data_IF_448722961529
#
_entry.id   IF_448722961529
#
_cell.length_a   1.000
_cell.length_b   1.000
_cell.length_c   1.000
_cell.angle_alpha   90.00
_cell.angle_beta   90.00
_cell.angle_gamma   90.00
#
_symmetry.space_group_name_H-M   'P 1'
#
loop_
_entity.id
_entity.type
_entity.pdbx_description
1 polymer ?
#
# COMPACT_ATOMS: atom_id res chain seq x y z
N UNK A 1 -7.17 -59.40 -32.96
CA UNK A 1 -6.30 -58.51 -32.81
C UNK A 1 -7.10 -57.02 -32.28
N UNK A 2 -6.94 -56.96 -31.37
CA UNK A 2 -7.83 -56.23 -30.14
C UNK A 2 -6.37 -54.94 -29.90
N UNK A 3 -7.19 -53.97 -29.78
CA UNK A 3 -6.51 -52.82 -28.72
C UNK A 3 -6.09 -51.90 -29.71
N UNK A 4 -6.49 -50.60 -29.97
CA UNK A 4 -6.15 -48.91 -29.74
C UNK A 4 -7.05 -47.85 -30.30
N UNK A 5 -8.11 -48.24 -29.16
CA UNK A 5 -8.81 -47.13 -28.96
C UNK A 5 -8.83 -46.18 -27.59
N UNK A 6 -7.56 -45.98 -27.08
CA UNK A 6 -7.44 -45.98 -25.47
C UNK A 6 -6.25 -44.64 -26.07
N UNK A 7 -5.49 -44.42 -27.20
CA UNK A 7 -4.74 -43.19 -26.87
C UNK A 7 -5.44 -41.67 -27.21
N UNK A 8 -6.93 -41.58 -27.26
CA UNK A 8 -7.32 -40.18 -27.39
C UNK A 8 -8.12 -39.57 -26.27
N UNK A 9 -8.15 -40.35 -25.23
CA UNK A 9 -8.48 -39.55 -24.06
C UNK A 9 -7.77 -39.26 -23.44
N UNK A 10 -6.31 -38.80 -23.39
CA UNK A 10 -5.42 -38.47 -22.61
C UNK A 10 -4.56 -37.03 -22.52
N UNK A 11 -5.17 -36.70 -23.71
CA UNK A 11 -4.35 -35.11 -23.82
C UNK A 11 -5.74 -34.00 -23.40
N UNK A 12 -6.82 -34.29 -23.67
CA UNK A 12 -7.77 -33.58 -23.24
C UNK A 12 -8.07 -33.17 -21.64
N UNK A 13 -7.74 -33.81 -20.49
CA UNK A 13 -7.40 -33.57 -19.47
C UNK A 13 -6.04 -32.99 -18.53
N UNK A 14 -5.22 -32.86 -19.97
CA UNK A 14 -4.12 -32.38 -19.44
C UNK A 14 -4.05 -30.49 -19.50
N UNK A 15 -4.84 -30.48 -20.75
CA UNK A 15 -4.77 -29.03 -21.28
C UNK A 15 -5.91 -28.20 -20.23
N UNK A 16 -6.90 -28.62 -18.63
CA UNK A 16 -7.59 -28.00 -18.16
C UNK A 16 -6.85 -27.56 -16.85
N UNK A 17 -6.00 -28.10 -16.77
CA UNK A 17 -5.06 -27.73 -15.49
C UNK A 17 -3.62 -26.66 -15.35
N UNK A 18 -3.88 -26.14 -16.89
CA UNK A 18 -2.87 -24.84 -16.89
C UNK A 18 -4.59 -23.71 -17.12
N UNK A 19 -5.51 -23.38 -16.96
CA UNK A 19 -6.51 -22.68 -16.88
C UNK A 19 -6.96 -22.32 -15.80
N UNK A 20 -6.20 -22.36 -14.71
CA UNK A 20 -6.25 -21.81 -13.14
C UNK A 20 -6.41 -20.27 -13.72
N UNK A 21 -7.28 -19.70 -14.39
CA UNK A 21 -8.36 -18.07 -14.42
C UNK A 21 -7.52 -17.43 -12.87
N UNK A 22 -6.82 -16.68 -12.97
CA UNK A 22 -6.97 -15.51 -11.83
C UNK A 22 -7.99 -14.92 -11.98
N UNK A 23 -8.83 -15.49 -10.96
CA UNK A 23 -9.80 -14.37 -10.25
C UNK A 23 -9.54 -12.76 -10.11
N UNK A 24 -10.35 -12.29 -10.75
CA UNK A 24 -9.98 -10.54 -10.37
C UNK A 24 -9.95 -10.60 -9.10
N UNK A 25 -8.22 -9.99 -8.47
CA UNK A 25 -8.32 -9.91 -7.26
C UNK A 25 -9.17 -8.38 -6.66
N UNK A 26 -10.29 -8.78 -5.76
CA UNK A 26 -10.86 -7.31 -5.26
C UNK A 26 -9.65 -6.93 -4.59
N UNK A 27 -9.06 -6.03 -4.88
CA UNK A 27 -8.40 -5.71 -3.96
C UNK A 27 -9.47 -4.56 -3.04
N UNK A 28 -9.18 -4.46 -1.78
CA UNK A 28 -9.89 -3.40 -0.78
C UNK A 28 -9.19 -2.17 -0.44
N UNK A 29 -9.99 -1.39 -0.61
CA UNK A 29 -9.28 0.17 -1.08
C UNK A 29 -9.62 0.83 0.80
N UNK A 30 -8.48 1.23 0.79
CA UNK A 30 -8.87 1.80 2.48
C UNK A 30 -8.22 3.23 2.52
N UNK A 31 -9.53 4.03 3.38
CA UNK A 31 -8.96 5.58 3.62
C UNK A 31 -8.52 5.54 4.79
N UNK A 32 -7.59 6.33 5.10
CA UNK A 32 -7.08 6.76 6.93
C UNK A 32 -7.65 8.01 6.71
N UNK A 33 -8.83 8.25 7.88
CA UNK A 33 -9.28 9.45 7.99
C UNK A 33 -8.61 10.23 9.14
N UNK A 34 -7.64 9.94 9.58
CA UNK A 34 -7.02 10.41 10.50
C UNK A 34 -5.19 10.16 10.73
N UNK A 35 -4.91 10.86 9.80
CA UNK A 35 -3.19 10.38 9.87
C UNK A 35 -2.17 11.55 10.09
N UNK A 36 -1.85 11.62 11.10
CA UNK A 36 -0.76 12.62 11.84
C UNK A 36 0.69 12.16 11.10
N UNK A 37 0.93 12.09 9.87
CA UNK A 37 1.73 12.26 9.42
C UNK A 37 2.85 13.28 9.62
N UNK A 38 2.79 14.56 9.97
CA UNK A 38 3.72 15.75 10.14
C UNK A 38 4.75 15.27 11.86
N UNK A 39 4.21 14.53 12.71
CA UNK A 39 4.27 14.35 13.98
C UNK A 39 5.83 13.60 13.95
N UNK A 40 6.65 14.11 15.24
CA UNK A 40 8.32 13.86 14.90
C UNK A 40 8.50 12.63 15.01
N UNK A 41 8.01 11.57 15.16
CA UNK A 41 8.13 10.02 15.44
C UNK A 41 8.73 9.56 13.83
N UNK A 42 7.54 10.15 12.97
CA UNK A 42 8.07 10.12 11.36
C UNK A 42 9.99 10.35 11.01
N UNK A 43 10.29 10.97 11.90
CA UNK A 43 11.63 11.87 12.01
C UNK A 43 12.27 11.16 13.15
N UNK A 44 11.74 10.44 14.16
CA UNK A 44 13.12 9.53 14.98
C UNK A 44 13.09 10.40 16.03
N UNK A 45 11.96 11.39 16.54
CA UNK A 45 11.79 12.46 17.61
C UNK A 45 10.88 12.02 18.39
N UNK A 46 11.32 11.42 19.47
CA UNK A 46 10.84 11.12 20.52
C UNK A 46 10.54 12.04 21.74
N UNK A 47 9.41 12.03 22.76
CA UNK A 47 9.59 13.14 23.49
C UNK A 47 10.19 14.40 23.59
N UNK A 48 10.39 14.87 22.40
CA UNK A 48 10.62 16.34 22.11
C UNK A 48 12.45 16.35 21.88
N UNK A 49 12.94 15.12 21.81
CA UNK A 49 14.73 15.01 21.77
C UNK A 49 14.90 14.69 20.14
N UNK A 50 15.84 15.97 20.07
CA UNK A 50 15.93 16.63 18.44
C UNK A 50 17.41 16.39 17.98
N UNK A 51 18.16 16.13 19.33
CA UNK A 51 19.42 16.27 19.27
C UNK A 51 19.86 14.93 18.98
N UNK A 52 19.30 13.90 19.18
CA UNK A 52 19.78 12.48 19.20
C UNK A 52 18.49 11.74 18.75
N UNK A 53 17.79 11.55 17.59
CA UNK A 53 16.63 10.98 16.97
C UNK A 53 16.98 9.29 16.99
N UNK A 54 15.96 8.52 17.59
CA UNK A 54 16.30 7.45 17.50
C UNK A 54 16.14 6.39 16.01
N UNK A 55 15.88 6.96 15.44
CA UNK A 55 16.02 6.60 13.71
C UNK A 55 16.53 7.99 12.96
N UNK A 56 16.60 7.48 11.33
CA UNK A 56 16.80 8.58 10.55
C UNK A 56 15.24 8.77 9.94
N UNK A 57 14.80 9.27 9.71
CA UNK A 57 13.43 10.41 8.62
C UNK A 57 13.13 9.07 7.94
N UNK A 58 12.03 8.29 8.21
CA UNK A 58 11.74 6.93 7.36
C UNK A 58 9.83 6.89 7.15
N UNK A 59 9.84 8.27 7.00
CA UNK A 59 8.35 8.18 6.32
C UNK A 59 7.69 7.82 4.99
N UNK A 60 9.11 8.01 4.19
CA UNK A 60 8.37 7.12 2.96
C UNK A 60 8.67 5.86 2.72
N UNK A 61 9.29 4.95 3.94
CA UNK A 61 9.41 3.04 4.14
C UNK A 61 7.38 3.04 4.92
N UNK A 62 7.24 4.25 5.91
CA UNK A 62 5.62 4.31 6.69
C UNK A 62 4.75 4.09 5.27
N UNK A 63 4.76 5.04 4.45
CA UNK A 63 3.78 4.83 3.16
C UNK A 63 3.66 4.25 2.55
N UNK A 64 5.31 3.86 1.32
CA UNK A 64 5.27 2.30 1.00
C UNK A 64 4.93 1.14 1.85
N UNK A 65 5.04 0.87 3.07
CA UNK A 65 4.07 0.22 3.48
C UNK A 65 2.55 0.29 3.68
N UNK A 66 2.37 1.13 3.62
CA UNK A 66 0.76 1.67 4.08
C UNK A 66 0.13 1.46 2.37
N UNK A 67 0.82 1.71 1.38
CA UNK A 67 -0.04 1.63 0.44
C UNK A 67 -0.03 -0.02 -0.51
N UNK A 68 1.34 -0.50 -0.01
CA UNK A 68 1.07 -2.11 -0.13
C UNK A 68 0.42 -2.90 0.59
N UNK A 69 -0.20 -2.31 1.40
CA UNK A 69 -1.37 -3.08 2.44
C UNK A 69 -2.99 -2.51 1.82
N UNK A 70 -3.29 -1.84 0.82
CA UNK A 70 -3.90 -1.67 0.22
C UNK A 70 -4.70 -0.22 0.58
N UNK A 71 -3.69 0.72 1.45
CA UNK A 71 -3.99 2.48 1.39
C UNK A 71 -4.55 3.06 -0.43
N UNK A 72 -5.65 3.39 0.01
CA UNK A 72 -5.95 4.45 -1.43
C UNK A 72 -5.44 5.90 -1.18
N UNK A 73 -6.24 6.32 0.42
CA UNK A 73 -6.32 7.74 0.74
C UNK A 73 -6.06 7.91 1.98
N UNK A 74 -5.08 9.50 2.18
CA UNK A 74 -4.77 9.31 3.61
C UNK A 74 -5.34 11.06 3.99
N UNK A 75 -5.88 11.39 4.73
CA UNK A 75 -6.41 12.66 5.05
C UNK A 75 -5.24 12.75 6.18
N UNK A 76 -4.42 13.83 5.90
CA UNK A 76 -3.39 14.41 7.10
C UNK A 76 -4.17 15.49 7.85
N UNK A 77 -3.96 15.18 9.00
CA UNK A 77 -4.69 15.56 10.36
C UNK A 77 -3.76 17.41 10.38
N UNK A 78 -4.45 18.09 10.79
CA UNK A 78 -3.79 19.43 11.22
C UNK A 78 -4.51 19.70 12.38
N UNK A 79 -3.66 20.08 13.55
CA UNK A 79 -4.18 20.34 14.81
C UNK A 79 -4.43 21.75 14.84
N UNK A 80 -3.90 22.71 14.21
CA UNK A 80 -3.70 24.47 14.35
C UNK A 80 -3.26 24.73 12.84
N UNK A 81 -3.46 26.25 12.57
CA UNK A 81 -3.19 26.61 11.33
C UNK A 81 -1.93 26.40 10.90
N UNK A 82 -0.81 26.38 11.66
CA UNK A 82 0.82 26.25 11.31
C UNK A 82 0.70 25.02 10.80
N UNK A 83 0.12 23.91 11.44
CA UNK A 83 0.61 22.23 11.07
C UNK A 83 -0.66 22.18 10.07
N UNK A 84 -1.75 22.78 10.38
CA UNK A 84 -2.70 22.69 8.41
C UNK A 84 -1.90 23.00 7.68
N UNK A 85 -1.36 24.17 7.75
CA UNK A 85 -0.11 24.63 6.75
C UNK A 85 0.86 23.55 6.46
N UNK A 86 1.24 23.03 7.08
CA UNK A 86 2.42 21.66 7.13
C UNK A 86 2.03 20.93 6.52
N UNK A 87 0.70 20.54 6.87
CA UNK A 87 0.12 19.23 6.30
C UNK A 87 0.14 19.17 5.02
N UNK A 88 -0.58 20.90 4.22
CA UNK A 88 -1.30 20.86 2.98
C UNK A 88 0.12 21.16 2.44
N UNK A 89 1.45 21.52 2.70
CA UNK A 89 2.60 21.56 1.82
C UNK A 89 3.09 20.09 1.90
N UNK A 90 2.83 18.95 2.78
CA UNK A 90 3.12 17.70 3.09
C UNK A 90 2.67 16.90 1.47
N UNK A 91 1.30 17.44 1.67
CA UNK A 91 -0.29 16.59 0.70
C UNK A 91 0.30 16.87 -0.73
N UNK A 92 0.92 17.76 -0.83
CA UNK A 92 1.39 18.53 -2.03
C UNK A 92 2.76 18.02 -2.53
N UNK A 93 3.65 18.04 -1.62
CA UNK A 93 4.87 16.72 -2.81
C UNK A 93 4.88 15.76 -2.69
N UNK A 94 3.73 15.02 -2.28
CA UNK A 94 3.40 13.45 -3.15
C UNK A 94 1.78 13.62 -3.68
N UNK A 95 2.09 13.17 -5.25
CA UNK A 95 0.85 12.96 -5.83
C UNK A 95 0.38 11.72 -5.69
N UNK A 96 0.62 10.95 -4.92
CA UNK A 96 -0.05 9.85 -3.60
C UNK A 96 -0.94 10.94 -2.61
N UNK A 97 -0.26 11.79 -2.31
CA UNK A 97 -1.08 12.03 -1.14
C UNK A 97 -1.92 13.06 -1.13
N UNK A 98 -1.83 13.82 -2.36
CA UNK A 98 -2.47 15.12 -3.27
C UNK A 98 -3.96 14.48 -3.67
N UNK A 99 -5.00 15.33 -3.54
CA UNK A 99 -6.36 15.29 -4.08
C UNK A 99 -6.28 15.30 -5.61
N UNK A 100 -6.25 14.32 -6.39
CA UNK A 100 -5.97 14.94 -8.13
C UNK A 100 -7.53 15.38 -8.52
#
# INVERSE_FOLDING_TARGET
>A
MHTNLLTAFGLLSFCRLLQLQSTPSFKMKFIDIGANLKDGMYRGIYNGKTENPKHEPDLEHVLRRAWDAGLHKIIITGTNVADSQSALNLAQSDDTLRSN
#
